data_IF_045594032152
#
_entry.id   IF_045594032152
#
_cell.length_a   1.000
_cell.length_b   1.000
_cell.length_c   1.000
_cell.angle_alpha   90.00
_cell.angle_beta   90.00
_cell.angle_gamma   90.00
#
_symmetry.space_group_name_H-M   'P 1'
#
loop_
_entity.id
_entity.type
_entity.pdbx_description
1 polymer ?
#
# COMPACT_ATOMS: atom_id res chain seq x y z
N UNK A 1 -1.47 -14.38 5.43
CA UNK A 1 -0.45 -14.55 5.13
C UNK A 1 -0.12 -12.93 5.99
N UNK A 2 0.84 -13.21 7.07
CA UNK A 2 1.33 -12.41 8.40
C UNK A 2 1.80 -11.42 7.16
N UNK A 3 1.48 -10.01 7.32
CA UNK A 3 1.61 -8.81 6.79
C UNK A 3 3.08 -8.53 7.72
N UNK A 4 4.34 -8.42 7.24
CA UNK A 4 5.56 -7.96 8.54
C UNK A 4 5.19 -7.06 9.41
N UNK A 5 4.07 -6.06 9.48
CA UNK A 5 3.84 -4.98 10.21
C UNK A 5 2.69 -5.04 10.98
N UNK A 6 2.40 -6.10 11.09
CA UNK A 6 0.32 -6.50 11.40
C UNK A 6 -0.59 -5.33 11.41
N UNK A 7 -0.64 -4.77 10.23
CA UNK A 7 -1.29 -3.55 9.91
C UNK A 7 -3.09 -4.00 9.02
N UNK A 8 -3.78 -3.57 9.74
CA UNK A 8 -5.28 -3.77 9.45
C UNK A 8 -5.39 -2.28 8.39
N UNK A 9 -6.21 -3.03 6.92
CA UNK A 9 -6.48 -2.06 6.14
C UNK A 9 -8.12 -0.90 7.01
N UNK A 10 -7.32 0.74 7.10
CA UNK A 10 -8.15 1.64 7.63
C UNK A 10 -9.11 2.32 5.91
N UNK A 11 -10.05 3.20 6.79
CA UNK A 11 -10.48 3.81 5.65
C UNK A 11 -9.50 4.76 4.77
N UNK A 12 -8.48 5.18 5.60
CA UNK A 12 -7.63 6.24 5.13
C UNK A 12 -7.02 5.60 3.66
N UNK A 13 -6.56 4.23 3.82
CA UNK A 13 -5.99 3.72 2.50
C UNK A 13 -7.42 3.24 1.39
N UNK A 14 -8.22 2.97 1.86
CA UNK A 14 -9.78 3.10 0.96
C UNK A 14 -9.77 4.56 -0.16
N UNK A 15 -9.62 5.54 0.90
CA UNK A 15 -9.46 6.91 -0.04
C UNK A 15 -8.34 7.27 -0.83
N UNK A 16 -7.61 6.35 -0.88
CA UNK A 16 -6.10 6.33 -1.33
C UNK A 16 -6.36 5.52 -2.31
N UNK A 17 -6.71 4.11 -2.26
CA UNK A 17 -7.20 3.34 -3.29
C UNK A 17 -8.05 4.00 -4.15
N UNK A 18 -8.82 4.41 -3.72
CA UNK A 18 -9.76 5.45 -4.54
C UNK A 18 -9.42 6.64 -5.47
N UNK A 19 -8.54 7.01 -5.15
CA UNK A 19 -7.84 8.02 -5.82
C UNK A 19 -7.12 7.47 -6.85
N UNK A 20 -6.06 6.19 -6.59
CA UNK A 20 -5.55 5.42 -7.10
C UNK A 20 -6.43 5.20 -8.66
N UNK A 21 -7.97 4.98 -8.54
CA UNK A 21 -8.49 4.42 -9.43
C UNK A 21 -8.99 5.46 -10.01
N UNK A 22 -9.58 6.56 -9.82
CA UNK A 22 -10.02 8.07 -9.65
C UNK A 22 -9.08 9.08 -10.68
N UNK A 23 -8.59 8.44 -12.04
CA UNK A 23 -7.60 9.38 -12.83
C UNK A 23 -8.10 10.69 -13.11
N UNK A 24 -8.90 11.33 -13.13
CA UNK A 24 -9.74 12.14 -13.49
C UNK A 24 -10.18 13.56 -12.05
N UNK A 25 -9.76 12.56 -10.70
CA UNK A 25 -10.41 13.37 -9.79
C UNK A 25 -11.91 13.87 -10.29
N UNK A 26 -12.52 12.87 -10.21
CA UNK A 26 -14.14 13.66 -10.59
C UNK A 26 -15.15 13.11 -9.45
N UNK A 27 -14.30 12.32 -8.62
CA UNK A 27 -15.47 12.02 -7.67
C UNK A 27 -16.04 10.74 -7.63
N UNK A 28 -15.77 9.97 -8.73
CA UNK A 28 -16.10 8.82 -9.72
C UNK A 28 -15.31 8.29 -9.97
N UNK A 29 -15.51 6.62 -9.91
CA UNK A 29 -14.61 5.69 -10.91
C UNK A 29 -15.43 5.50 -12.07
N UNK A 30 -15.19 5.94 -13.50
CA UNK A 30 -15.43 5.38 -14.35
C UNK A 30 -15.09 3.74 -14.82
N UNK A 31 -16.42 3.76 -15.84
CA UNK A 31 -15.82 1.99 -16.29
C UNK A 31 -14.72 1.67 -16.55
N UNK A 32 -14.27 2.25 -17.46
CA UNK A 32 -12.69 1.60 -17.90
C UNK A 32 -11.72 2.07 -16.58
N UNK A 33 -11.78 2.72 -15.97
CA UNK A 33 -10.92 2.67 -14.65
C UNK A 33 -10.68 1.39 -13.33
N UNK A 34 -12.15 1.57 -13.57
CA UNK A 34 -12.95 0.29 -12.94
C UNK A 34 -12.55 -1.12 -13.10
N UNK A 35 -12.82 -1.72 -14.91
CA UNK A 35 -11.92 -2.76 -14.84
C UNK A 35 -10.78 -2.80 -15.44
N UNK A 36 -9.67 -1.42 -15.27
CA UNK A 36 -8.36 -1.45 -15.43
C UNK A 36 -7.97 -1.90 -13.78
N UNK A 37 -8.52 -1.32 -12.88
CA UNK A 37 -8.25 -1.50 -11.75
C UNK A 37 -8.76 -3.26 -11.24
N UNK A 38 -9.71 -3.50 -11.58
CA UNK A 38 -10.50 -4.97 -11.52
C UNK A 38 -8.92 -5.93 -12.48
N UNK A 39 -8.54 -5.50 -13.27
CA UNK A 39 -7.62 -6.69 -14.02
C UNK A 39 -6.26 -6.90 -13.11
N UNK A 40 -5.82 -5.07 -12.75
CA UNK A 40 -4.81 -5.53 -11.77
C UNK A 40 -4.90 -6.39 -10.18
N UNK A 41 -6.13 -6.44 -10.35
CA UNK A 41 -6.63 -6.87 -8.72
C UNK A 41 -6.54 -8.67 -8.64
N UNK A 42 -6.93 -8.47 -10.17
CA UNK A 42 -7.42 -10.02 -10.59
C UNK A 42 -6.37 -11.03 -11.00
N UNK A 43 -5.83 -9.91 -11.78
CA UNK A 43 -4.55 -11.15 -12.74
C UNK A 43 -3.50 -10.28 -12.79
N UNK A 44 -3.07 -8.90 -12.34
CA UNK A 44 -2.24 -8.34 -12.02
C UNK A 44 -0.95 -8.94 -11.98
N UNK A 45 0.35 -9.26 -12.64
CA UNK A 45 1.71 -9.63 -12.44
C UNK A 45 1.73 -8.52 -10.81
N UNK A 46 3.16 -9.57 -10.52
CA UNK A 46 3.84 -8.76 -9.18
C UNK A 46 4.24 -7.27 -9.38
N UNK A 47 4.29 -7.14 -10.58
CA UNK A 47 4.60 -5.75 -10.40
C UNK A 47 3.78 -4.58 -11.02
N UNK A 48 2.64 -5.50 -11.83
CA UNK A 48 1.30 -4.60 -11.59
C UNK A 48 1.05 -4.10 -9.95
N UNK A 49 0.83 -4.84 -9.30
CA UNK A 49 0.97 -5.13 -7.62
C UNK A 49 1.50 -4.31 -6.81
N UNK A 50 3.04 -4.02 -7.07
CA UNK A 50 4.06 -3.03 -6.82
C UNK A 50 3.86 -1.54 -7.16
N UNK A 51 3.02 -1.48 -8.61
CA UNK A 51 2.92 -0.10 -9.20
C UNK A 51 1.82 -0.06 -8.60
N UNK A 52 0.51 -0.58 -8.24
CA UNK A 52 -0.52 0.01 -7.27
C UNK A 52 -0.05 0.83 -5.68
N UNK A 53 0.09 -0.53 -5.37
CA UNK A 53 0.47 -0.30 -3.68
C UNK A 53 1.85 1.04 -3.62
N UNK A 54 2.40 1.06 -4.42
CA UNK A 54 3.63 2.26 -4.60
C UNK A 54 2.85 3.48 -4.28
N UNK A 55 1.88 3.66 -5.83
CA UNK A 55 1.26 4.78 -5.43
C UNK A 55 0.27 5.11 -4.75
N UNK A 56 -0.65 4.24 -4.08
CA UNK A 56 -1.27 4.05 -2.56
C UNK A 56 -0.75 5.17 -1.60
N UNK A 57 0.70 4.61 -1.48
CA UNK A 57 1.73 4.91 -0.42
C UNK A 57 2.42 6.18 -0.71
N UNK A 58 2.72 6.70 -2.15
CA UNK A 58 2.79 7.48 -2.46
C UNK A 58 2.02 8.87 -2.37
N UNK A 59 1.92 9.55 -0.92
CA UNK A 59 0.74 10.63 -0.68
C UNK A 59 1.04 11.75 -1.44
N UNK A 60 2.39 12.43 -2.15
CA UNK A 60 2.26 13.64 -3.14
C UNK A 60 2.27 12.93 -4.32
N UNK A 61 2.34 12.35 -4.63
CA UNK A 61 2.41 11.39 -6.47
C UNK A 61 3.91 12.46 -6.88
N UNK A 62 5.38 12.59 -6.24
CA UNK A 62 6.59 12.99 -6.46
C UNK A 62 7.41 11.95 -6.84
N UNK A 63 6.95 10.59 -6.79
CA UNK A 63 7.71 9.15 -7.21
C UNK A 63 8.44 8.57 -5.88
N UNK A 64 8.46 9.26 -5.11
CA UNK A 64 8.98 8.72 -3.98
C UNK A 64 8.00 8.90 -2.53
N UNK A 65 8.50 7.63 -1.65
CA UNK A 65 7.97 7.64 -0.05
C UNK A 65 8.94 8.31 0.39
N UNK A 66 8.59 9.18 1.44
CA UNK A 66 9.77 9.71 2.24
C UNK A 66 9.25 9.35 3.62
N UNK A 67 9.96 9.56 4.81
CA UNK A 67 10.22 9.27 6.11
C UNK A 67 8.64 9.75 6.70
N UNK A 68 8.43 11.43 6.60
CA UNK A 68 6.92 11.85 6.58
C UNK A 68 5.88 10.86 6.07
N UNK A 69 5.72 9.98 5.20
CA UNK A 69 4.57 9.62 4.43
C UNK A 69 4.51 8.40 4.85
N UNK A 70 5.63 7.45 5.24
CA UNK A 70 5.40 6.60 6.16
C UNK A 70 4.95 6.85 7.51
N UNK A 71 5.41 7.80 7.95
CA UNK A 71 4.98 8.09 9.28
C UNK A 71 3.35 8.17 9.34
N UNK A 72 2.80 9.28 8.11
CA UNK A 72 1.82 9.41 7.94
C UNK A 72 0.93 8.06 7.82
N UNK A 73 1.17 7.03 6.93
CA UNK A 73 0.49 5.74 6.89
C UNK A 73 0.57 4.85 7.97
N UNK A 74 1.44 4.91 8.41
CA UNK A 74 1.42 4.14 9.62
C UNK A 74 0.60 4.46 10.70
N UNK A 75 0.90 5.60 11.08
CA UNK A 75 -0.07 6.98 12.01
C UNK A 75 -1.68 6.28 12.02
N UNK A 76 -2.12 5.96 10.61
CA UNK A 76 -3.05 5.92 9.71
C UNK A 76 -3.78 4.34 10.02
N UNK A 77 -2.93 3.64 10.18
CA UNK A 77 -3.10 1.71 10.13
C UNK A 77 -3.13 1.90 12.15
N UNK A 78 -2.31 2.00 12.91
CA UNK A 78 -1.86 2.06 14.26
C UNK A 78 -3.32 2.61 14.89
N UNK A 79 -3.92 1.44 15.52
CA UNK A 79 -5.12 1.88 16.37
C UNK A 79 -4.46 2.26 17.75
N UNK A 80 -4.50 3.75 18.18
CA UNK A 80 -4.02 3.98 19.52
C UNK A 80 -4.84 3.23 20.14
N UNK A 81 -3.52 2.11 20.53
CA UNK A 81 -3.97 1.43 21.90
C UNK A 81 -4.28 1.76 22.99
N UNK A 82 -5.24 2.15 23.82
CA UNK A 82 -5.65 2.83 25.14
C UNK A 82 -4.57 2.26 25.94
N UNK A 83 -3.03 2.82 26.64
CA UNK A 83 -2.45 3.01 27.47
C UNK A 83 -0.63 3.47 27.14
N UNK A 84 -0.89 3.75 25.65
CA UNK A 84 0.63 3.94 25.60
C UNK A 84 0.92 5.78 25.72
N UNK A 85 1.97 5.45 26.27
CA UNK A 85 2.26 7.06 26.75
C UNK A 85 2.55 7.71 25.62
N UNK A 86 3.08 7.44 24.74
CA UNK A 86 3.37 8.47 23.64
C UNK A 86 3.35 7.24 22.00
N UNK A 87 1.90 7.09 21.31
CA UNK A 87 1.94 6.28 20.45
C UNK A 87 2.59 6.60 19.58
N UNK A 88 3.31 8.17 18.81
CA UNK A 88 3.91 8.40 17.70
C UNK A 88 4.90 8.10 17.78
N UNK A 89 5.73 7.63 18.98
CA UNK A 89 7.26 7.44 19.21
C UNK A 89 7.27 5.74 18.65
N UNK A 90 6.51 4.98 18.68
CA UNK A 90 6.49 3.71 17.78
C UNK A 90 6.14 3.78 16.40
N UNK A 91 5.44 4.65 16.07
CA UNK A 91 5.34 5.12 14.64
C UNK A 91 6.69 5.82 13.84
N UNK A 92 7.46 6.63 14.65
CA UNK A 92 8.33 7.03 14.37
C UNK A 92 9.69 5.68 13.83
N UNK A 93 9.54 5.08 15.08
CA UNK A 93 10.63 3.30 15.29
C UNK A 93 10.40 2.93 14.04
N UNK A 94 8.69 2.42 13.85
CA UNK A 94 8.54 1.52 12.34
C UNK A 94 8.88 2.34 10.96
N UNK A 95 8.66 4.11 10.95
CA UNK A 95 9.12 4.67 9.86
C UNK A 95 10.50 4.06 9.18
N UNK A 96 11.50 4.23 10.62
CA UNK A 96 12.74 4.21 10.39
C UNK A 96 13.12 2.89 10.27
N UNK A 97 12.43 1.69 10.63
CA UNK A 97 12.40 0.13 10.36
C UNK A 97 12.64 -0.14 8.84
N UNK A 98 11.14 0.63 8.69
CA UNK A 98 10.67 0.29 6.85
C UNK A 98 11.13 1.38 6.14
N UNK A 99 11.79 2.42 6.20
CA UNK A 99 13.03 3.14 5.44
C UNK A 99 14.57 2.31 5.19
N UNK A 100 14.74 1.98 6.11
CA UNK A 100 16.12 1.16 6.28
C UNK A 100 15.88 -0.17 5.44
N UNK A 101 14.59 -0.84 5.41
CA UNK A 101 14.23 -1.98 4.63
C UNK A 101 13.73 -1.92 3.17
N UNK A 102 13.52 -0.35 2.69
CA UNK A 102 13.10 -0.11 1.61
C UNK A 102 13.75 0.53 0.87
N UNK A 103 14.91 1.69 1.40
CA UNK A 103 15.68 2.12 1.07
C UNK A 103 17.12 1.58 0.76
N UNK A 104 17.14 1.08 -0.76
CA UNK A 104 18.39 0.14 -1.22
C UNK A 104 19.26 0.96 -1.26
N UNK A 105 19.29 2.46 -2.22
CA UNK A 105 20.49 2.89 -2.12
C UNK A 105 20.71 4.41 -0.76
N UNK A 106 20.26 4.36 -0.29
CA UNK A 106 20.09 4.96 0.95
C UNK A 106 20.16 6.43 0.65
N UNK A 107 19.39 7.14 0.00
CA UNK A 107 19.61 8.23 0.26
C UNK A 107 18.17 9.10 0.73
N UNK A 108 17.75 8.19 1.39
CA UNK A 108 16.76 8.83 2.57
C UNK A 108 15.11 8.89 2.05
N UNK A 109 14.92 8.36 0.83
CA UNK A 109 14.16 8.00 0.26
C UNK A 109 13.87 6.48 -0.35
N UNK A 110 12.49 6.66 -0.86
CA UNK A 110 12.41 5.02 -1.64
C UNK A 110 11.59 5.36 -2.92
N UNK A 111 12.33 5.22 -4.08
CA UNK A 111 11.76 5.26 -5.28
C UNK A 111 11.37 3.86 -5.49
N UNK A 112 10.67 4.07 -6.66
CA UNK A 112 10.08 2.75 -7.10
C UNK A 112 10.84 1.57 -7.45
N UNK A 113 11.94 2.04 -7.69
CA UNK A 113 13.30 0.69 -8.59
C UNK A 113 13.51 0.52 -6.35
N UNK A 114 13.89 0.79 -5.96
CA UNK A 114 14.54 0.81 -4.24
C UNK A 114 12.90 -0.60 -3.66
N UNK A 115 11.76 0.09 -3.89
CA UNK A 115 10.19 -0.68 -3.87
C UNK A 115 9.93 -2.16 -4.39
N UNK A 116 10.72 -1.86 -5.83
CA UNK A 116 10.86 -2.97 -6.31
C UNK A 116 12.04 -4.05 -6.16
N UNK A 117 13.11 -3.71 -5.80
CA UNK A 117 14.54 -4.39 -5.54
C UNK A 117 13.58 -4.90 -4.09
N UNK A 118 13.67 -4.04 -2.88
CA UNK A 118 13.41 -4.94 -1.81
C UNK A 118 12.32 -6.15 -1.78
N UNK A 119 11.11 -5.66 -2.20
CA UNK A 119 9.73 -6.78 -2.64
C UNK A 119 10.41 -7.91 -3.44
N UNK A 120 11.39 -7.84 -4.26
CA UNK A 120 11.49 -8.67 -4.87
C UNK A 120 12.51 -9.75 -3.73
N UNK A 121 13.08 -9.52 -2.87
CA UNK A 121 14.04 -10.02 -1.61
C UNK A 121 12.90 -10.66 -0.79
N UNK A 122 12.20 -9.26 -0.69
CA UNK A 122 11.02 -9.59 1.07
C UNK A 122 9.71 -9.71 0.52
N UNK A 123 9.15 -10.78 -0.43
CA UNK A 123 7.80 -10.18 -0.36
C UNK A 123 6.82 -9.65 0.31
N UNK A 124 7.12 -10.41 1.78
CA UNK A 124 5.85 -9.47 2.89
C UNK A 124 5.87 -8.14 2.81
N UNK A 125 7.11 -7.30 2.09
CA UNK A 125 6.86 -5.88 2.19
C UNK A 125 5.91 -5.11 0.86
N UNK A 126 5.21 -6.17 0.14
CA UNK A 126 4.70 -5.45 -0.73
C UNK A 126 3.50 -4.65 -0.19
N UNK A 127 2.87 -5.15 1.48
CA UNK A 127 1.68 -4.48 1.48
C UNK A 127 2.28 -4.27 3.11
N UNK A 128 3.61 -3.53 3.42
CA UNK A 128 3.96 -3.06 4.28
C UNK A 128 3.27 -2.00 5.31
N UNK A 129 2.82 -1.28 4.33
CA UNK A 129 2.10 -0.27 4.92
C UNK A 129 0.70 -0.52 5.48
N UNK A 130 0.08 -1.21 5.17
CA UNK A 130 -1.20 -2.01 5.33
C UNK A 130 -2.04 -2.52 3.73
N UNK A 131 -3.01 -3.30 4.22
CA UNK A 131 -3.52 -4.15 3.21
C UNK A 131 -3.96 -3.04 2.06
N UNK A 132 -3.68 -3.04 1.10
CA UNK A 132 -3.83 -2.56 -0.67
C UNK A 132 -4.69 -3.46 -1.41
N UNK A 133 -4.15 -5.02 -1.41
CA UNK A 133 -4.71 -5.96 -2.57
C UNK A 133 -5.68 -6.62 -2.11
N UNK A 134 -6.93 -7.28 -2.65
CA UNK A 134 -7.38 -8.58 -2.39
C UNK A 134 -7.11 -9.71 -1.80
N UNK A 135 -7.37 -9.99 -0.63
CA UNK A 135 -7.06 -11.60 -0.20
C UNK A 135 -7.18 -12.70 -1.94
N UNK A 136 -6.75 -13.58 -1.67
CA UNK A 136 -6.45 -14.54 -2.76
C UNK A 136 -8.31 -15.31 -2.71
N UNK A 137 -8.55 -15.38 -1.64
CA UNK A 137 -10.03 -15.93 -0.86
C UNK A 137 -10.92 -14.63 -1.74
N UNK A 138 -11.18 -13.69 -1.88
CA UNK A 138 -11.89 -12.78 -2.43
C UNK A 138 -12.09 -12.38 -3.39
N UNK A 139 -10.50 -12.43 -4.38
CA UNK A 139 -10.33 -12.42 -5.96
C UNK A 139 -11.52 -14.10 -6.22
N UNK A 140 -10.57 -15.30 -5.74
CA UNK A 140 -11.36 -16.87 -6.46
C UNK A 140 -13.01 -16.43 -5.82
N UNK A 141 -13.68 -15.81 -4.92
CA UNK A 141 -14.83 -15.57 -4.96
C UNK A 141 -15.88 -14.32 -6.00
N UNK A 142 -15.03 -13.51 -5.88
CA UNK A 142 -15.45 -12.69 -7.42
C UNK A 142 -15.22 -13.53 -8.89
N UNK A 143 -14.38 -13.81 -8.90
CA UNK A 143 -14.59 -14.56 -10.36
C UNK A 143 -15.18 -15.63 -10.65
N UNK A 144 -15.87 -16.16 -9.59
CA UNK A 144 -17.06 -17.31 -9.70
C UNK A 144 -17.93 -16.78 -9.93
N UNK A 145 -18.46 -15.48 -9.57
CA UNK A 145 -19.68 -14.58 -9.79
C UNK A 145 -19.78 -13.82 -11.21
N UNK A 146 -18.45 -14.65 -11.86
CA UNK A 146 -18.47 -14.08 -13.66
C UNK A 146 -18.16 -15.71 -14.19
N UNK A 147 -18.78 -16.26 -13.64
CA UNK A 147 -18.80 -17.38 -14.61
C UNK A 147 -20.23 -18.16 -14.77
N UNK A 148 -20.38 -18.72 -16.05
CA UNK A 148 -21.98 -18.25 -16.82
C UNK A 148 -22.36 -19.87 -16.24
#
# INVERSE_FOLDING_TARGET
MHNTFDIITEDALIERMFCCWDRECEGAIRLESWITGLDVFLRGTLRDKMEFCFRVYDLNSDGYITKDEMFQLFKNCLIKQPGEEDPDEGVRDLSELALKKLDVDHDGKVAFTDYEAAIKDEPLLLEAFGQCLPTEESCNAFLITLQP
#
